data_IF_905393159834
#
_entry.id   IF_905393159834
#
_cell.length_a   1.000
_cell.length_b   1.000
_cell.length_c   1.000
_cell.angle_alpha   90.00
_cell.angle_beta   90.00
_cell.angle_gamma   90.00
#
_symmetry.space_group_name_H-M   'P 1'
#
loop_
_entity.id
_entity.type
_entity.pdbx_description
1 polymer ?
#
# COMPACT_ATOMS: atom_id res chain seq x y z
N UNK A 1 5.97 49.91 -51.52
CA UNK A 1 6.06 49.46 -50.21
C UNK A 1 5.47 49.24 -48.63
N UNK A 2 5.74 50.77 -48.23
CA UNK A 2 4.26 51.14 -47.10
C UNK A 2 3.18 51.16 -47.37
N UNK A 3 2.34 51.19 -48.49
CA UNK A 3 1.09 51.21 -49.11
C UNK A 3 0.73 49.87 -49.55
N UNK A 4 1.65 48.83 -49.80
CA UNK A 4 1.37 47.84 -50.47
C UNK A 4 1.09 46.44 -49.16
N UNK A 5 2.44 46.67 -47.96
CA UNK A 5 1.92 46.52 -46.69
C UNK A 5 0.53 46.73 -46.53
N UNK A 6 0.40 47.70 -46.20
CA UNK A 6 -0.70 48.31 -45.56
C UNK A 6 -2.40 47.42 -46.14
N UNK A 7 -2.31 47.44 -48.02
CA UNK A 7 -2.87 46.68 -48.59
C UNK A 7 -3.27 45.04 -48.19
N UNK A 8 -1.88 44.39 -48.23
CA UNK A 8 -1.87 42.92 -47.28
C UNK A 8 -2.13 42.53 -46.45
N UNK A 9 -1.77 43.60 -45.16
CA UNK A 9 -2.50 43.86 -44.17
C UNK A 9 -3.64 43.44 -44.04
N UNK A 10 -4.70 44.49 -44.59
CA UNK A 10 -6.18 44.58 -44.57
C UNK A 10 -6.64 43.29 -45.51
N UNK A 11 -5.92 43.05 -46.32
CA UNK A 11 -6.34 41.74 -47.19
C UNK A 11 -6.20 40.11 -46.28
N UNK A 12 -5.13 40.36 -45.54
CA UNK A 12 -5.24 39.32 -44.59
C UNK A 12 -6.21 39.02 -43.32
N UNK A 13 -6.20 40.39 -43.29
CA UNK A 13 -7.32 40.77 -41.67
C UNK A 13 -9.14 40.33 -42.52
N UNK A 14 -9.12 41.09 -43.20
CA UNK A 14 -10.42 40.94 -44.27
C UNK A 14 -10.74 39.04 -44.30
N UNK A 15 -9.47 38.21 -44.85
CA UNK A 15 -9.25 36.52 -45.02
C UNK A 15 -9.46 36.09 -43.95
N UNK A 16 -9.14 36.28 -42.48
CA UNK A 16 -8.67 36.06 -41.36
C UNK A 16 -10.63 36.24 -40.84
N UNK A 17 -10.93 37.93 -40.51
CA UNK A 17 -12.26 37.75 -40.47
C UNK A 17 -13.44 37.05 -40.75
N UNK A 18 -13.47 36.40 -42.42
CA UNK A 18 -13.85 35.92 -42.99
C UNK A 18 -13.76 34.45 -42.67
N UNK A 19 -12.62 33.80 -42.09
CA UNK A 19 -12.27 32.11 -42.39
C UNK A 19 -13.07 31.93 -40.46
N UNK A 20 -12.72 32.95 -39.68
CA UNK A 20 -13.04 33.00 -38.42
C UNK A 20 -14.95 32.52 -38.11
N UNK A 21 -15.43 33.88 -39.28
CA UNK A 21 -16.99 33.85 -39.48
C UNK A 21 -17.32 32.74 -40.05
N UNK A 22 -16.95 31.75 -40.78
CA UNK A 22 -17.09 30.75 -41.34
C UNK A 22 -17.18 29.51 -41.03
N UNK A 23 -15.69 29.13 -39.48
CA UNK A 23 -15.64 28.61 -38.54
C UNK A 23 -16.84 28.27 -37.78
N UNK A 24 -17.22 29.80 -37.14
CA UNK A 24 -18.10 29.73 -36.01
C UNK A 24 -19.57 29.73 -36.68
N UNK A 25 -19.92 30.00 -37.88
CA UNK A 25 -21.29 29.52 -38.68
C UNK A 25 -21.05 27.92 -39.14
N UNK A 26 -19.64 27.38 -39.43
CA UNK A 26 -20.09 25.75 -39.78
C UNK A 26 -19.92 25.41 -38.49
N UNK A 27 -19.72 25.58 -36.89
CA UNK A 27 -20.05 25.02 -35.99
C UNK A 27 -21.16 25.51 -35.34
N UNK A 28 -21.89 26.60 -35.11
CA UNK A 28 -23.27 26.77 -35.41
C UNK A 28 -24.37 26.09 -36.22
N UNK A 29 -23.58 25.14 -36.95
CA UNK A 29 -24.38 24.30 -38.44
C UNK A 29 -23.78 22.85 -38.24
N UNK A 30 -23.12 22.76 -37.40
CA UNK A 30 -22.40 21.01 -37.22
C UNK A 30 -23.82 20.58 -36.30
N UNK A 31 -24.51 19.79 -37.27
CA UNK A 31 -25.12 18.58 -36.65
C UNK A 31 -24.25 17.38 -36.24
N UNK A 32 -24.95 17.52 -35.49
CA UNK A 32 -24.03 15.96 -34.49
C UNK A 32 -24.44 14.77 -35.65
N UNK A 33 -23.11 14.00 -35.62
CA UNK A 33 -23.26 12.93 -36.55
C UNK A 33 -24.67 12.25 -35.98
N UNK A 34 -25.34 10.96 -37.06
CA UNK A 34 -26.45 11.19 -37.45
C UNK A 34 -26.48 9.93 -36.15
N UNK A 35 -25.36 9.27 -35.59
CA UNK A 35 -25.61 8.34 -34.19
C UNK A 35 -25.19 9.13 -33.64
N UNK A 36 -25.11 10.05 -32.91
CA UNK A 36 -24.48 10.81 -31.51
C UNK A 36 -26.09 10.13 -30.60
N UNK A 37 -26.78 10.58 -30.98
CA UNK A 37 -28.16 10.60 -29.47
C UNK A 37 -28.71 9.25 -29.88
N UNK A 38 -27.69 8.17 -30.77
CA UNK A 38 -28.82 6.69 -30.97
C UNK A 38 -27.92 6.39 -29.17
N UNK A 39 -28.97 5.41 -28.54
CA UNK A 39 -28.53 4.67 -27.60
C UNK A 39 -27.34 3.73 -27.58
N UNK A 40 -26.18 3.70 -26.48
CA UNK A 40 -24.56 3.34 -26.89
C UNK A 40 -25.64 1.85 -26.14
N UNK A 41 -26.17 1.24 -25.88
CA UNK A 41 -26.00 0.43 -25.23
C UNK A 41 -27.78 -0.39 -25.78
N UNK A 42 -28.06 -1.48 -25.94
CA UNK A 42 -29.50 -2.48 -25.94
C UNK A 42 -29.75 -2.37 -24.70
N UNK A 43 -31.50 -2.48 -24.74
CA UNK A 43 -32.36 -2.34 -23.90
C UNK A 43 -31.95 -3.72 -23.08
N UNK A 44 -31.10 -3.05 -21.70
CA UNK A 44 -30.49 -4.40 -20.49
C UNK A 44 -31.97 -5.41 -20.26
N UNK A 45 -31.66 -6.50 -20.18
CA UNK A 45 -32.62 -7.83 -19.52
C UNK A 45 -32.84 -7.13 -17.98
N UNK A 46 -34.12 -7.12 -17.75
CA UNK A 46 -34.61 -6.98 -16.16
C UNK A 46 -34.66 -8.26 -15.49
N UNK A 47 -34.37 -9.27 -15.93
CA UNK A 47 -34.42 -10.05 -15.22
C UNK A 47 -33.07 -10.51 -15.18
N UNK A 48 -31.86 -10.25 -16.23
CA UNK A 48 -30.76 -10.75 -15.16
C UNK A 48 -30.63 -9.65 -14.37
N UNK A 49 -31.06 -8.04 -14.43
CA UNK A 49 -30.57 -7.25 -13.52
C UNK A 49 -31.21 -7.49 -12.25
N UNK A 50 -32.51 -7.91 -12.07
CA UNK A 50 -33.57 -8.10 -10.58
C UNK A 50 -32.39 -9.60 -10.20
N UNK A 51 -31.80 -10.66 -11.13
CA UNK A 51 -30.83 -11.78 -10.28
C UNK A 51 -29.98 -11.36 -9.85
N UNK A 52 -29.19 -10.22 -10.45
CA UNK A 52 -28.19 -9.97 -9.73
C UNK A 52 -28.45 -8.75 -8.25
N UNK A 53 -29.55 -7.89 -8.30
CA UNK A 53 -29.98 -7.31 -7.46
C UNK A 53 -30.07 -8.11 -5.85
N UNK A 54 -30.93 -9.28 -6.15
CA UNK A 54 -31.26 -10.22 -5.15
C UNK A 54 -30.11 -11.37 -4.53
N UNK A 55 -29.04 -11.30 -5.75
CA UNK A 55 -27.89 -12.07 -5.44
C UNK A 55 -26.75 -11.10 -4.47
N UNK A 56 -27.09 -9.65 -4.57
CA UNK A 56 -26.25 -8.81 -3.99
C UNK A 56 -27.26 -8.71 -2.25
N UNK A 57 -28.32 -9.00 -2.52
CA UNK A 57 -29.02 -8.89 -1.03
C UNK A 57 -28.85 -10.17 -0.23
N UNK A 58 -28.82 -11.14 -0.94
CA UNK A 58 -28.22 -12.43 -0.11
C UNK A 58 -26.89 -12.84 0.23
N UNK A 59 -26.22 -11.72 -0.57
CA UNK A 59 -24.42 -11.84 -0.34
C UNK A 59 -24.72 -11.01 0.85
N UNK A 60 -25.42 -9.90 0.85
CA UNK A 60 -25.57 -9.01 2.27
C UNK A 60 -25.29 -9.66 3.26
N UNK A 61 -26.73 -10.10 3.44
CA UNK A 61 -27.72 -11.30 4.26
C UNK A 61 -26.94 -12.38 5.18
N UNK A 62 -25.72 -12.92 4.01
CA UNK A 62 -25.03 -14.22 4.15
C UNK A 62 -23.97 -13.53 4.82
N UNK A 63 -23.00 -12.43 4.52
CA UNK A 63 -22.01 -11.78 5.37
C UNK A 63 -22.05 -11.60 6.61
N UNK A 64 -23.95 -10.62 7.31
CA UNK A 64 -24.17 -10.58 8.54
C UNK A 64 -23.98 -11.92 9.44
N UNK A 65 -24.24 -12.89 8.87
CA UNK A 65 -24.40 -13.87 9.43
C UNK A 65 -23.56 -14.61 10.00
N UNK A 66 -22.67 -14.45 8.79
CA UNK A 66 -20.52 -15.12 8.87
C UNK A 66 -20.23 -14.20 9.84
N UNK A 67 -19.98 -13.09 9.52
CA UNK A 67 -19.29 -12.00 10.52
C UNK A 67 -19.80 -11.74 12.34
N UNK A 68 -21.20 -12.47 12.24
CA UNK A 68 -21.35 -12.99 13.79
C UNK A 68 -20.87 -14.03 14.25
N UNK A 69 -21.26 -14.86 13.58
CA UNK A 69 -20.56 -16.62 13.76
C UNK A 69 -18.76 -15.90 13.85
N UNK A 70 -17.73 -15.42 12.80
CA UNK A 70 -16.35 -15.60 13.14
C UNK A 70 -16.01 -14.20 14.36
N UNK A 71 -16.80 -13.26 14.60
CA UNK A 71 -16.91 -12.79 15.90
C UNK A 71 -17.54 -13.55 17.20
N UNK A 72 -17.94 -14.65 17.51
CA UNK A 72 -17.84 -15.59 18.27
C UNK A 72 -16.77 -16.69 18.22
N UNK A 73 -16.73 -16.96 17.68
CA UNK A 73 -15.29 -17.46 17.62
C UNK A 73 -14.08 -16.87 17.58
N UNK A 74 -13.56 -15.73 17.63
CA UNK A 74 -12.57 -14.81 18.04
C UNK A 74 -12.73 -14.58 19.16
N UNK A 75 -13.74 -14.63 20.19
CA UNK A 75 -13.55 -14.16 21.22
C UNK A 75 -14.21 -15.19 22.33
N UNK A 76 -14.50 -16.79 22.16
CA UNK A 76 -14.84 -17.73 22.81
C UNK A 76 -13.46 -18.55 22.58
N UNK A 77 -13.23 -19.16 21.20
CA UNK A 77 -11.48 -19.72 20.50
C UNK A 77 -10.43 -19.08 21.21
N UNK A 78 -10.19 -18.03 20.31
CA UNK A 78 -9.29 -17.04 20.10
C UNK A 78 -8.67 -16.53 21.37
N UNK A 79 -9.52 -15.67 22.10
CA UNK A 79 -9.08 -14.74 23.26
C UNK A 79 -8.73 -15.81 23.89
N UNK A 80 -9.28 -16.81 24.35
CA UNK A 80 -8.82 -17.67 25.58
C UNK A 80 -7.52 -18.50 25.40
N UNK A 81 -7.56 -19.00 23.93
CA UNK A 81 -6.27 -19.46 23.66
C UNK A 81 -5.34 -18.61 23.61
N UNK A 82 -5.12 -17.35 23.61
CA UNK A 82 -4.13 -16.13 23.35
C UNK A 82 -4.18 -15.95 25.25
N UNK A 83 -5.00 -16.28 25.71
CA UNK A 83 -4.47 -15.97 27.79
C UNK A 83 -3.57 -17.35 27.73
N UNK A 84 -4.04 -18.54 27.40
CA UNK A 84 -3.46 -19.37 27.47
C UNK A 84 -1.90 -19.77 27.32
N UNK A 85 -1.67 -19.14 26.10
CA UNK A 85 -0.44 -19.34 25.47
C UNK A 85 0.00 -18.29 26.20
N UNK A 86 -0.43 -16.80 26.45
CA UNK A 86 0.72 -15.87 27.31
C UNK A 86 0.55 -16.03 28.75
N UNK A 87 0.07 -16.59 29.09
CA UNK A 87 0.50 -17.52 30.69
C UNK A 87 2.15 -18.03 30.49
N UNK A 88 1.54 -19.47 29.86
CA UNK A 88 2.91 -20.02 29.70
C UNK A 88 4.26 -19.44 29.08
N UNK A 89 3.90 -18.18 27.54
CA UNK A 89 4.97 -17.62 27.57
C UNK A 89 5.82 -16.78 28.82
N UNK A 90 4.65 -16.26 29.37
CA UNK A 90 5.24 -15.36 30.72
C UNK A 90 6.46 -16.29 31.87
N UNK A 91 5.69 -17.61 31.94
CA UNK A 91 6.77 -18.18 33.01
C UNK A 91 7.96 -18.34 32.10
N UNK A 92 8.14 -18.93 31.29
CA UNK A 92 9.09 -19.18 30.13
C UNK A 92 10.00 -17.94 30.07
N UNK A 93 9.63 -16.88 29.88
CA UNK A 93 10.46 -15.48 29.89
C UNK A 93 10.61 -14.93 30.92
N UNK A 94 9.75 -15.18 32.27
CA UNK A 94 10.56 -14.92 33.69
C UNK A 94 11.83 -15.55 33.84
N UNK A 95 11.99 -16.63 33.19
CA UNK A 95 12.90 -18.20 33.69
C UNK A 95 13.76 -17.35 33.02
N UNK A 96 13.84 -16.71 31.08
CA UNK A 96 14.80 -16.29 30.46
C UNK A 96 15.28 -15.02 30.80
N UNK A 97 14.54 -14.37 31.58
CA UNK A 97 14.61 -12.98 31.95
C UNK A 97 15.99 -13.07 33.44
N UNK A 98 15.87 -13.78 34.33
CA UNK A 98 16.68 -14.25 35.20
C UNK A 98 17.88 -15.05 34.32
N UNK A 99 17.61 -15.88 33.71
CA UNK A 99 19.22 -16.34 32.95
C UNK A 99 19.89 -15.28 32.36
N UNK A 100 19.44 -14.10 31.73
CA UNK A 100 20.28 -12.96 30.88
C UNK A 100 20.70 -12.30 32.49
N UNK A 101 19.76 -11.68 33.62
CA UNK A 101 20.71 -11.17 33.95
C UNK A 101 21.84 -12.31 34.96
N UNK A 102 21.43 -13.25 35.05
CA UNK A 102 22.96 -14.33 35.54
C UNK A 102 23.83 -14.13 34.54
N UNK A 103 23.84 -14.28 32.96
CA UNK A 103 24.93 -13.50 32.33
C UNK A 103 25.37 -12.66 32.38
N UNK A 104 24.46 -10.98 32.70
CA UNK A 104 24.98 -9.83 32.72
C UNK A 104 25.82 -9.76 33.55
N UNK A 105 26.25 -10.63 34.74
CA UNK A 105 27.51 -10.73 35.44
C UNK A 105 28.76 -11.42 35.20
N UNK A 106 28.31 -12.43 34.20
CA UNK A 106 29.37 -13.11 34.19
C UNK A 106 30.51 -12.15 33.11
N UNK A 107 31.57 -12.20 33.90
CA UNK A 107 32.94 -11.71 33.39
C UNK A 107 33.11 -12.50 31.64
N UNK A 108 34.08 -11.47 30.95
CA UNK A 108 33.98 -11.35 29.47
C UNK A 108 35.54 -12.82 29.52
N UNK A 109 36.21 -13.07 30.48
CA UNK A 109 36.95 -13.79 30.52
C UNK A 109 36.84 -15.36 30.95
N UNK A 110 35.61 -15.27 31.34
CA UNK A 110 34.84 -16.53 31.65
C UNK A 110 33.67 -17.03 30.51
N UNK A 111 33.58 -16.15 29.47
CA UNK A 111 32.42 -15.93 28.48
C UNK A 111 33.22 -17.28 27.25
N UNK A 112 32.90 -18.15 26.78
CA UNK A 112 33.15 -19.32 25.57
C UNK A 112 34.01 -18.71 24.52
N UNK A 113 35.31 -19.08 24.17
CA UNK A 113 35.85 -18.66 23.24
C UNK A 113 35.17 -18.87 21.94
N UNK A 114 34.88 -17.29 21.59
CA UNK A 114 34.12 -17.78 20.02
C UNK A 114 34.64 -18.39 18.47
N UNK A 115 33.77 -19.28 18.28
CA UNK A 115 34.49 -19.68 16.88
C UNK A 115 34.39 -18.61 15.55
N UNK A 116 35.68 -19.47 14.92
CA UNK A 116 35.90 -18.25 13.94
C UNK A 116 34.85 -17.74 12.88
N UNK A 117 33.93 -18.16 12.95
CA UNK A 117 32.78 -17.96 11.88
C UNK A 117 31.23 -17.36 12.81
N UNK A 118 32.02 -17.16 13.94
CA UNK A 118 30.65 -16.75 14.66
C UNK A 118 31.40 -15.38 15.21
N UNK A 119 30.41 -13.45 14.69
CA UNK A 119 30.45 -12.30 14.71
C UNK A 119 32.09 -11.57 13.65
N UNK A 120 31.99 -12.37 12.14
CA UNK A 120 32.84 -12.36 11.60
C UNK A 120 32.34 -10.53 10.75
N UNK A 121 33.17 -9.59 10.89
CA UNK A 121 33.15 -8.33 9.86
C UNK A 121 34.60 -8.33 8.82
N UNK A 122 34.01 -8.50 7.88
CA UNK A 122 34.74 -8.34 6.87
C UNK A 122 34.76 -6.95 6.17
N UNK A 123 33.85 -6.18 6.70
CA UNK A 123 34.17 -4.56 6.70
C UNK A 123 33.08 -4.11 8.17
N UNK A 124 33.51 -3.24 8.77
CA UNK A 124 32.97 -2.24 9.88
C UNK A 124 31.11 -1.75 9.18
N UNK A 125 30.65 -1.74 10.30
CA UNK A 125 29.31 -1.07 9.88
C UNK A 125 29.49 0.08 9.32
N UNK A 126 28.63 1.01 8.95
CA UNK A 126 28.71 2.01 8.47
C UNK A 126 27.99 3.30 9.54
N UNK A 127 27.53 2.85 10.59
CA UNK A 127 26.98 3.66 11.33
C UNK A 127 27.59 2.94 13.09
N UNK A 128 27.57 3.70 14.27
CA UNK A 128 28.05 3.75 15.20
C UNK A 128 29.60 3.29 15.68
N UNK A 129 30.23 2.15 15.98
CA UNK A 129 31.70 1.67 16.30
C UNK A 129 31.64 0.97 15.12
N UNK A 130 30.94 0.58 14.14
CA UNK A 130 31.28 -0.57 13.12
C UNK A 130 31.02 -1.73 13.58
N UNK A 131 30.36 -2.23 14.60
CA UNK A 131 30.69 -3.69 15.12
C UNK A 131 29.31 -4.22 15.48
N UNK A 132 28.35 -3.29 15.93
CA UNK A 132 26.96 -3.54 16.68
C UNK A 132 26.38 -3.75 15.45
N UNK A 133 25.17 -4.59 15.81
CA UNK A 133 24.43 -4.64 14.55
C UNK A 133 23.03 -3.60 15.02
N UNK A 134 21.93 -3.66 14.29
CA UNK A 134 20.87 -2.63 14.56
C UNK A 134 19.89 -3.21 15.92
N UNK A 135 20.21 -4.65 16.28
CA UNK A 135 19.11 -5.27 17.28
C UNK A 135 19.93 -6.08 18.63
N UNK A 136 21.62 -5.32 18.66
CA UNK A 136 22.67 -5.48 19.23
C UNK A 136 22.12 -5.71 21.01
N UNK A 137 21.90 -6.74 21.93
CA UNK A 137 21.81 -6.39 23.02
C UNK A 137 23.70 -7.01 23.72
N UNK A 138 24.63 -5.88 24.34
CA UNK A 138 25.39 -6.55 24.98
C UNK A 138 25.50 -7.87 26.14
N UNK A 139 24.63 -7.80 26.58
CA UNK A 139 24.25 -8.93 27.19
C UNK A 139 24.65 -10.43 27.17
N UNK A 140 23.73 -10.14 25.33
CA UNK A 140 24.11 -11.69 24.96
C UNK A 140 24.56 -11.70 23.76
N UNK A 141 24.94 -10.69 23.41
CA UNK A 141 25.63 -10.28 21.95
C UNK A 141 26.84 -10.21 22.36
N UNK A 142 28.21 -10.59 22.83
CA UNK A 142 29.28 -10.08 22.97
C UNK A 142 30.28 -10.26 21.60
N UNK A 143 31.31 -9.19 21.77
CA UNK A 143 32.07 -9.58 20.82
C UNK A 143 33.63 -9.26 21.28
N UNK A 144 33.80 -10.74 21.98
CA UNK A 144 35.10 -10.40 22.63
C UNK A 144 36.16 -11.00 21.34
N UNK A 145 37.36 -9.48 21.54
CA UNK A 145 38.27 -9.61 20.73
C UNK A 145 39.51 -10.10 21.72
N UNK A 146 40.13 -11.01 21.21
CA UNK A 146 41.69 -11.41 21.46
C UNK A 146 42.63 -10.64 21.83
#
# INVERSE_FOLDING_TARGET
KRKEQKRMFRQTLRQSSKATRAVRNASHKAELPPWALEPAFPKGDPAAAKAFKDSLAATEHHAKSTSGLWKKISWLVAAPAVIATAINTYFVEAEHAKHREHLSHVPDEEWPKQYEYMNIRSKPFFWGDGDKTLWWNPVINRHIKD
#
